data_IF_588838483911
#
_entry.id   IF_588838483911
#
_cell.length_a   1.000
_cell.length_b   1.000
_cell.length_c   1.000
_cell.angle_alpha   90.00
_cell.angle_beta   90.00
_cell.angle_gamma   90.00
#
_symmetry.space_group_name_H-M   'P 1'
#
loop_
_entity.id
_entity.type
_entity.pdbx_description
1 polymer ?
#
# COMPACT_ATOMS: atom_id res chain seq x y z
N UNK A 1 -13.71 -4.56 15.82
CA UNK A 1 -12.63 -4.39 16.54
C UNK A 1 -11.96 -5.40 15.78
N UNK A 2 -12.17 -6.62 15.89
CA UNK A 2 -11.09 -7.73 15.72
C UNK A 2 -10.79 -7.82 13.99
N UNK A 3 -11.71 -7.28 13.04
CA UNK A 3 -10.52 -6.70 11.73
C UNK A 3 -9.73 -5.99 11.31
N UNK A 4 -10.34 -4.58 12.18
CA UNK A 4 -9.34 -3.54 12.77
C UNK A 4 -8.00 -4.19 13.29
N UNK A 5 -7.63 -4.87 14.23
CA UNK A 5 -6.46 -5.35 15.23
C UNK A 5 -6.06 -6.45 14.08
N UNK A 6 -6.56 -6.91 13.09
CA UNK A 6 -6.03 -8.08 11.86
C UNK A 6 -5.02 -7.11 11.24
N UNK A 7 -5.90 -6.23 10.45
CA UNK A 7 -5.42 -4.89 9.24
C UNK A 7 -4.05 -4.33 10.53
N UNK A 8 -4.43 -3.73 11.43
CA UNK A 8 -3.71 -3.27 11.26
C UNK A 8 -1.93 -3.79 12.17
N UNK A 9 -2.01 -5.03 12.41
CA UNK A 9 -1.19 -5.84 12.60
C UNK A 9 -0.43 -6.17 10.97
N UNK A 10 -0.92 -6.15 10.18
CA UNK A 10 -0.66 -6.45 8.98
C UNK A 10 0.01 -5.50 8.04
N UNK A 11 -0.31 -3.95 8.41
CA UNK A 11 0.21 -2.30 8.56
C UNK A 11 1.64 -2.56 9.61
N UNK A 12 1.45 -2.94 10.46
CA UNK A 12 2.68 -2.98 10.76
C UNK A 12 3.68 -3.55 10.55
N UNK A 13 3.71 -5.40 9.85
CA UNK A 13 4.96 -5.62 8.95
C UNK A 13 5.19 -4.97 8.03
N UNK A 14 4.10 -4.27 7.39
CA UNK A 14 4.51 -3.79 6.08
C UNK A 14 5.75 -2.42 6.33
N UNK A 15 5.17 -1.50 7.82
CA UNK A 15 5.95 -0.58 7.83
C UNK A 15 7.04 -1.05 8.51
N UNK A 16 7.26 -2.20 8.95
CA UNK A 16 8.82 -2.87 9.79
C UNK A 16 9.54 -2.69 7.98
N UNK A 17 9.42 -2.73 7.06
CA UNK A 17 9.93 -3.28 6.07
C UNK A 17 10.75 -2.14 5.42
N UNK A 18 9.67 -0.88 5.44
CA UNK A 18 9.67 0.59 5.18
C UNK A 18 10.82 1.08 5.84
N UNK A 19 10.46 0.90 7.06
CA UNK A 19 11.51 1.52 8.32
C UNK A 19 13.17 1.22 8.16
N UNK A 20 13.15 -0.28 7.59
CA UNK A 20 14.36 -1.02 7.19
C UNK A 20 14.89 -0.34 6.23
N UNK A 21 14.08 -0.38 4.83
CA UNK A 21 14.33 0.62 4.27
C UNK A 21 14.85 1.92 4.32
N UNK A 22 14.31 2.75 4.60
CA UNK A 22 14.52 4.03 5.44
C UNK A 22 15.88 4.30 6.03
N UNK A 23 16.23 3.53 6.83
CA UNK A 23 17.75 3.14 7.88
C UNK A 23 18.46 2.73 7.00
N UNK A 24 18.55 1.70 6.03
CA UNK A 24 19.32 0.99 5.13
C UNK A 24 20.14 2.57 4.27
N UNK A 25 19.02 2.65 3.44
CA UNK A 25 19.35 3.78 2.52
C UNK A 25 19.85 4.80 3.10
N UNK A 26 18.83 5.29 3.63
CA UNK A 26 19.42 6.32 4.44
C UNK A 26 20.90 7.07 4.57
N UNK A 27 21.42 5.63 5.70
CA UNK A 27 22.78 5.74 5.87
C UNK A 27 23.63 5.55 4.87
N UNK A 28 23.59 5.10 3.67
CA UNK A 28 24.50 4.83 2.49
C UNK A 28 23.91 5.88 1.67
N UNK A 29 23.33 6.64 1.50
CA UNK A 29 23.50 8.13 0.74
C UNK A 29 24.10 9.10 1.68
N UNK A 30 23.62 9.12 3.36
CA UNK A 30 24.91 10.14 3.68
C UNK A 30 25.81 9.85 3.94
N UNK A 31 26.36 9.00 3.77
CA UNK A 31 27.96 7.98 3.51
C UNK A 31 28.55 8.18 1.84
N UNK A 32 27.64 9.35 0.96
CA UNK A 32 28.01 9.06 -0.70
C UNK A 32 28.38 8.00 -1.02
N UNK A 33 27.57 6.38 -0.88
CA UNK A 33 27.74 5.49 -1.14
C UNK A 33 26.32 5.48 -2.32
N UNK A 34 26.61 5.70 -3.28
CA UNK A 34 25.71 5.79 -4.02
C UNK A 34 24.99 4.59 -4.87
N UNK A 35 26.16 3.87 -5.29
CA UNK A 35 25.87 2.31 -5.80
C UNK A 35 25.01 1.68 -4.54
N UNK A 36 25.98 1.44 -3.46
CA UNK A 36 25.24 0.83 -2.98
C UNK A 36 23.97 0.75 -1.83
N UNK A 37 23.62 2.06 -1.69
CA UNK A 37 21.96 3.03 -1.90
C UNK A 37 20.95 1.81 -2.88
N UNK A 38 21.62 2.56 -4.08
CA UNK A 38 20.62 1.71 -5.06
C UNK A 38 20.85 0.46 -5.57
N UNK A 39 21.86 -0.88 -4.87
CA UNK A 39 21.63 -1.96 -4.89
C UNK A 39 20.62 -2.50 -3.29
N UNK A 40 20.85 -1.36 -2.44
CA UNK A 40 20.45 -1.83 -1.19
C UNK A 40 18.00 -1.50 -1.53
N UNK A 41 17.95 -0.47 -2.25
CA UNK A 41 16.79 0.30 -2.83
C UNK A 41 16.10 -1.29 -3.71
N UNK A 42 16.98 -1.50 -4.38
CA UNK A 42 16.16 -2.72 -5.07
C UNK A 42 16.17 -4.15 -4.18
N UNK A 43 17.03 -4.65 -3.21
CA UNK A 43 16.98 -5.45 -2.45
C UNK A 43 15.76 -5.13 -1.32
N UNK A 44 15.25 -3.97 -0.66
CA UNK A 44 14.48 -3.44 -0.15
C UNK A 44 12.60 -3.82 -0.88
N UNK A 45 13.12 -3.42 -2.03
CA UNK A 45 12.08 -3.38 -2.75
C UNK A 45 11.31 -4.61 -3.07
N UNK A 46 12.02 -5.58 -3.32
CA UNK A 46 12.32 -7.00 -3.48
C UNK A 46 11.45 -7.78 -2.40
N UNK A 47 11.86 -7.12 -1.46
CA UNK A 47 11.89 -7.82 0.20
C UNK A 47 10.70 -7.67 0.46
N UNK A 48 10.42 -6.34 0.12
CA UNK A 48 8.64 -5.61 0.82
C UNK A 48 7.62 -6.45 -0.52
N UNK A 49 8.09 -6.84 -1.39
CA UNK A 49 7.02 -7.62 -2.69
C UNK A 49 6.85 -8.91 -1.92
N UNK A 50 7.98 -9.60 -1.43
CA UNK A 50 7.75 -11.07 -0.99
C UNK A 50 7.35 -11.47 0.31
N UNK A 51 7.61 -10.09 1.21
CA UNK A 51 6.65 -10.34 2.59
C UNK A 51 5.13 -9.85 2.37
N UNK A 52 4.80 -8.90 1.12
CA UNK A 52 3.40 -8.51 0.67
C UNK A 52 2.87 -9.27 0.15
N UNK A 53 3.88 -10.22 -0.43
CA UNK A 53 2.85 -11.64 -1.32
C UNK A 53 2.81 -12.50 -0.16
N UNK A 54 3.53 -12.78 0.47
CA UNK A 54 3.08 -14.09 1.84
C UNK A 54 2.01 -13.30 2.78
N UNK A 55 2.11 -12.58 3.37
CA UNK A 55 1.12 -11.70 3.78
C UNK A 55 -0.10 -11.80 2.88
N UNK A 56 0.08 -11.35 1.72
CA UNK A 56 -1.46 -11.72 1.16
C UNK A 56 -2.17 -12.81 0.92
N UNK A 57 -1.24 -13.78 0.96
CA UNK A 57 -1.97 -14.97 0.88
C UNK A 57 -2.63 -16.04 2.11
N UNK A 58 -1.87 -15.14 3.12
CA UNK A 58 -2.09 -15.26 4.55
C UNK A 58 -3.50 -14.81 4.82
N UNK A 59 -3.54 -13.41 4.21
CA UNK A 59 -4.38 -12.52 4.49
C UNK A 59 -5.82 -13.38 3.72
N UNK A 60 -5.82 -13.34 2.22
CA UNK A 60 -6.84 -13.91 1.60
C UNK A 60 -7.43 -15.54 2.40
N UNK A 61 -6.38 -16.07 2.20
CA UNK A 61 -6.45 -17.50 2.98
C UNK A 61 -7.57 -17.35 4.32
N UNK A 62 -7.03 -16.70 5.45
CA UNK A 62 -7.96 -16.38 6.75
C UNK A 62 -9.28 -15.64 6.23
N UNK A 63 -9.06 -14.91 4.71
CA UNK A 63 -10.55 -14.42 4.77
C UNK A 63 -11.43 -15.15 4.91
N UNK A 64 -11.23 -16.88 4.46
CA UNK A 64 -12.73 -17.84 4.26
C UNK A 64 -12.82 -18.39 5.91
N UNK A 65 -12.12 -18.05 6.69
CA UNK A 65 -12.53 -18.53 7.86
C UNK A 65 -12.77 -17.63 9.36
N UNK A 66 -11.36 -16.88 9.21
CA UNK A 66 -12.07 -15.95 9.74
C UNK A 66 -13.22 -14.77 9.97
N UNK A 67 -13.81 -14.85 9.11
CA UNK A 67 -15.14 -13.85 9.57
C UNK A 67 -16.09 -14.58 10.37
N UNK A 68 -16.45 -15.72 9.89
CA UNK A 68 -17.04 -16.89 10.71
C UNK A 68 -16.97 -16.82 12.36
N UNK A 69 -15.69 -16.24 13.21
CA UNK A 69 -15.35 -16.01 13.80
C UNK A 69 -15.71 -14.57 14.96
N UNK A 70 -16.39 -13.73 14.39
CA UNK A 70 -16.59 -12.57 14.60
C UNK A 70 -17.82 -12.13 14.01
N UNK A 71 -18.24 -12.65 13.26
CA UNK A 71 -20.32 -12.38 13.00
C UNK A 71 -20.85 -13.47 12.76
N UNK A 72 -22.01 -13.62 13.20
CA UNK A 72 -23.27 -14.95 13.23
C UNK A 72 -23.90 -14.47 11.95
N UNK A 73 -23.88 -13.12 11.19
CA UNK A 73 -24.85 -12.45 10.01
C UNK A 73 -23.55 -13.31 8.80
N UNK A 74 -24.31 -14.10 7.73
CA UNK A 74 -23.88 -14.78 7.17
C UNK A 74 -23.50 -13.62 5.88
N UNK A 75 -24.18 -12.45 5.66
CA UNK A 75 -23.88 -10.95 5.25
C UNK A 75 -22.77 -10.39 5.14
N UNK A 76 -22.55 -10.23 6.11
CA UNK A 76 -21.25 -10.08 6.95
C UNK A 76 -20.27 -10.50 6.90
N UNK A 77 -20.27 -12.12 7.33
CA UNK A 77 -19.17 -13.39 6.49
C UNK A 77 -18.70 -12.63 5.42
N UNK A 78 -19.81 -13.05 4.44
CA UNK A 78 -19.53 -12.59 2.73
C UNK A 78 -18.54 -11.63 2.76
N UNK A 79 -18.91 -10.58 2.82
CA UNK A 79 -18.20 -8.99 2.66
C UNK A 79 -17.34 -9.18 2.94
N UNK A 80 -17.18 -9.68 4.49
CA UNK A 80 -15.68 -9.61 5.30
C UNK A 80 -14.44 -10.53 4.43
N UNK A 81 -14.88 -11.69 3.86
CA UNK A 81 -14.25 -12.57 3.51
C UNK A 81 -13.97 -12.03 1.71
N UNK A 82 -15.33 -11.54 1.21
CA UNK A 82 -14.80 -10.56 -0.16
C UNK A 82 -13.70 -9.50 -0.49
N UNK A 83 -13.80 -8.90 0.93
CA UNK A 83 -12.72 -7.86 1.75
C UNK A 83 -11.47 -8.30 1.48
N UNK A 84 -10.88 -9.30 2.50
CA UNK A 84 -9.94 -9.37 2.59
C UNK A 84 -9.23 -10.49 1.71
N UNK A 85 -9.95 -11.14 0.71
CA UNK A 85 -9.33 -11.79 -0.64
C UNK A 85 -8.92 -10.31 -1.73
N UNK A 86 -10.12 -9.33 -2.03
CA UNK A 86 -9.37 -8.51 -2.74
C UNK A 86 -8.57 -7.87 -1.98
N UNK A 87 -8.08 -7.15 -0.85
CA UNK A 87 -6.69 -6.87 -0.36
C UNK A 87 -6.01 -7.58 -0.34
N UNK A 88 -6.00 -8.94 -0.03
CA UNK A 88 -5.02 -10.32 0.21
C UNK A 88 -4.30 -9.88 -1.55
N UNK A 89 -5.01 -9.83 -2.42
CA UNK A 89 -4.31 -10.05 -3.79
C UNK A 89 -3.67 -8.43 -3.85
N UNK A 90 -3.88 -7.77 -3.21
CA UNK A 90 -3.52 -5.70 -3.25
C UNK A 90 -2.27 -5.80 -2.76
N UNK A 91 -2.26 -6.56 -1.71
CA UNK A 91 -1.03 -6.54 -0.05
C UNK A 91 0.26 -6.49 -0.79
N UNK A 92 1.08 -7.70 -1.71
CA UNK A 92 1.84 -7.13 -2.59
C UNK A 92 2.64 -5.92 -3.11
N UNK A 93 1.83 -5.26 -4.00
CA UNK A 93 1.69 -3.83 -4.40
C UNK A 93 1.93 -2.79 -3.52
N UNK A 94 0.78 -3.24 -2.37
CA UNK A 94 1.05 -2.14 -0.90
C UNK A 94 2.31 -2.38 -0.55
N UNK A 95 3.01 -3.17 0.01
CA UNK A 95 3.59 -3.46 0.61
C UNK A 95 5.06 -3.08 -0.44
N UNK A 96 5.56 -3.28 -1.61
CA UNK A 96 6.22 -2.65 -2.19
C UNK A 96 6.05 -1.25 -2.45
N UNK A 97 4.44 -0.54 -2.39
CA UNK A 97 4.64 0.69 -2.23
C UNK A 97 5.55 1.48 -1.20
N UNK A 98 5.05 0.53 0.07
CA UNK A 98 5.69 1.17 1.76
C UNK A 98 7.38 0.94 1.54
N UNK A 99 7.47 0.12 1.02
CA UNK A 99 8.97 -0.34 0.73
C UNK A 99 9.70 1.35 0.16
N UNK A 100 8.71 1.15 -0.86
CA UNK A 100 9.02 2.74 -1.72
C UNK A 100 8.95 4.07 -1.27
N UNK A 101 8.07 4.09 0.19
CA UNK A 101 7.84 5.41 0.57
C UNK A 101 8.96 5.42 1.70
N UNK A 102 8.96 4.22 2.21
CA UNK A 102 10.10 4.30 3.48
C UNK A 102 12.18 4.85 2.69
N UNK A 103 12.16 4.48 1.33
CA UNK A 103 13.46 4.42 0.71
C UNK A 103 13.46 5.78 0.58
N UNK A 104 12.17 6.46 -0.25
CA UNK A 104 12.70 8.22 -0.32
C UNK A 104 12.49 9.45 0.68
N UNK A 105 11.78 8.65 2.00
CA UNK A 105 11.76 9.26 2.60
C UNK A 105 13.41 9.09 3.67
N UNK A 106 13.88 7.81 3.46
CA UNK A 106 15.27 7.79 4.01
C UNK A 106 16.36 8.66 3.06
N UNK A 107 15.81 8.88 1.55
CA UNK A 107 16.51 9.46 1.15
C UNK A 107 16.31 11.43 1.49
N UNK A 108 15.19 11.37 2.16
CA UNK A 108 14.83 13.23 2.36
C UNK A 108 13.87 13.46 1.39
N UNK A 109 13.14 12.64 0.56
CA UNK A 109 12.07 13.70 -0.85
C UNK A 109 11.02 13.54 -0.48
N UNK A 110 10.93 14.66 0.83
CA UNK A 110 9.20 14.87 1.45
C UNK A 110 8.98 15.33 0.71
N UNK A 111 9.36 16.60 -0.34
CA UNK A 111 8.43 17.47 -0.88
C UNK A 111 7.92 16.52 -1.80
N UNK A 112 8.89 15.54 -2.55
CA UNK A 112 8.15 14.82 -3.88
C UNK A 112 6.87 14.29 -3.24
N UNK A 113 7.12 13.28 -1.85
CA UNK A 113 6.43 12.42 -1.08
C UNK A 113 5.11 12.79 -1.16
N UNK A 114 4.87 14.51 -0.40
CA UNK A 114 3.98 14.64 0.09
C UNK A 114 3.02 15.29 -1.40
N UNK A 115 3.48 15.85 -2.06
CA UNK A 115 3.02 16.71 -3.35
C UNK A 115 2.36 15.00 -4.32
N UNK A 116 2.65 14.03 -4.17
CA UNK A 116 2.12 12.99 -5.08
C UNK A 116 1.27 12.11 -4.12
N UNK A 117 1.31 12.52 -2.79
CA UNK A 117 0.79 11.59 -1.90
C UNK A 117 -0.67 12.30 -1.92
N UNK A 118 -0.71 13.68 -1.80
CA UNK A 118 -1.97 14.62 -1.92
C UNK A 118 -2.54 14.75 -3.26
N UNK A 119 -2.07 14.75 -4.54
CA UNK A 119 -1.98 14.55 -5.83
C UNK A 119 -3.64 12.95 -6.17
N UNK A 120 -2.75 12.53 -5.55
CA UNK A 120 -3.72 10.27 -5.50
C UNK A 120 -4.36 10.24 -4.80
N UNK A 121 -4.16 10.75 -3.42
CA UNK A 121 -5.28 11.44 -2.62
C UNK A 121 -6.17 12.22 -3.03
N UNK A 122 -6.25 13.14 -3.75
CA UNK A 122 -7.55 13.87 -4.03
C UNK A 122 -8.08 13.14 -5.47
N UNK A 123 -7.55 12.57 -6.59
CA UNK A 123 -8.00 11.41 -7.26
C UNK A 123 -8.34 10.50 -6.55
N UNK A 124 -8.36 9.77 -5.98
CA UNK A 124 -8.94 8.68 -5.09
C UNK A 124 -10.74 9.34 -4.46
N UNK A 125 -10.08 10.28 -3.54
CA UNK A 125 -11.60 10.91 -3.09
C UNK A 125 -12.72 11.77 -4.10
N UNK A 126 -12.31 11.90 -5.44
CA UNK A 126 -12.81 12.25 -6.72
C UNK A 126 -13.56 10.98 -7.23
N UNK A 127 -12.84 9.95 -6.89
CA UNK A 127 -13.39 8.74 -7.37
C UNK A 127 -14.25 8.01 -6.51
N UNK A 128 -13.88 8.10 -5.07
CA UNK A 128 -15.31 8.21 -4.20
C UNK A 128 -16.43 8.98 -4.32
N UNK A 129 -16.20 10.01 -4.71
CA UNK A 129 -17.22 10.79 -4.51
C UNK A 129 -18.33 10.40 -5.87
N UNK A 130 -17.31 9.80 -7.12
CA UNK A 130 -18.30 9.77 -8.28
C UNK A 130 -19.08 8.57 -7.86
N UNK A 131 -17.59 7.63 -7.28
CA UNK A 131 -18.59 5.80 -6.86
C UNK A 131 -19.77 6.08 -6.02
N UNK A 132 -20.09 7.24 -5.20
CA UNK A 132 -20.90 6.83 -4.11
C UNK A 132 -22.05 7.73 -4.68
N UNK A 133 -21.83 8.48 -5.49
CA UNK A 133 -23.38 9.43 -5.94
C UNK A 133 -23.57 9.28 -7.40
N UNK A 134 -22.95 8.98 -8.18
CA UNK A 134 -23.01 8.21 -9.48
C UNK A 134 -22.92 6.82 -10.09
N UNK A 135 -22.12 5.98 -8.87
CA UNK A 135 -22.44 4.52 -9.68
C UNK A 135 -23.56 3.78 -8.55
N UNK A 136 -23.14 4.03 -7.87
CA UNK A 136 -23.19 3.12 -6.62
C UNK A 136 -24.91 3.38 -6.12
N UNK A 137 -25.81 4.03 -6.40
CA UNK A 137 -26.65 3.86 -6.41
C UNK A 137 -27.66 2.92 -7.65
N UNK A 138 -27.14 3.15 -8.32
CA UNK A 138 -27.32 2.13 -9.62
C UNK A 138 -27.25 0.57 -9.77
N UNK A 139 -26.12 0.27 -8.66
CA UNK A 139 -25.60 -1.19 -8.38
C UNK A 139 -26.79 -1.68 -7.39
N UNK A 140 -27.54 -2.67 -7.54
CA UNK A 140 -28.27 -3.36 -6.36
C UNK A 140 -27.58 -4.34 -5.54
N UNK A 141 -26.67 -4.86 -5.49
CA UNK A 141 -25.74 -5.77 -5.08
C UNK A 141 -24.68 -5.04 -3.97
N UNK A 142 -24.87 -5.54 -2.74
CA UNK A 142 -23.79 -4.56 -1.81
C UNK A 142 -22.80 -4.88 -2.14
N UNK A 143 -22.78 -6.38 -2.39
CA UNK A 143 -21.23 -7.24 -2.71
C UNK A 143 -20.70 -6.59 -3.59
N UNK A 144 -20.57 -6.15 -4.74
CA UNK A 144 -20.48 -5.42 -5.65
C UNK A 144 -20.14 -3.63 -5.38
N UNK A 145 -20.72 -3.28 -4.62
CA UNK A 145 -20.35 -1.87 -4.52
C UNK A 145 -19.30 -2.13 -3.09
N UNK A 146 -19.56 -3.29 -2.57
CA UNK A 146 -18.25 -3.20 -1.26
C UNK A 146 -16.83 -3.40 -2.00
N UNK A 147 -16.89 -4.56 -2.77
CA UNK A 147 -15.45 -4.92 -4.07
C UNK A 147 -15.09 -3.84 -5.02
N UNK A 148 -15.91 -2.88 -5.14
CA UNK A 148 -15.52 -1.53 -5.73
C UNK A 148 -14.99 -0.47 -5.04
N UNK A 149 -15.19 0.06 -3.46
CA UNK A 149 -14.29 0.51 -2.39
C UNK A 149 -13.01 -0.17 -1.99
N UNK A 150 -13.32 -1.43 -2.03
CA UNK A 150 -11.82 -1.77 -1.83
C UNK A 150 -10.52 -1.91 -2.97
N UNK A 151 -11.38 -2.37 -4.40
CA UNK A 151 -10.52 -1.91 -5.40
C UNK A 151 -9.95 -0.38 -5.82
N UNK A 152 -11.39 0.39 -5.15
CA UNK A 152 -10.29 1.70 -5.61
C UNK A 152 -9.74 2.30 -4.60
N UNK A 153 -10.21 1.75 -3.36
CA UNK A 153 -8.53 1.81 -1.99
C UNK A 153 -7.41 1.22 -3.15
N UNK A 154 -7.41 -0.24 -3.38
CA UNK A 154 -6.29 -0.72 -3.56
C UNK A 154 -5.53 -0.06 -4.88
N UNK A 155 -6.13 0.19 -5.60
CA UNK A 155 -5.49 0.16 -6.85
C UNK A 155 -5.35 1.97 -7.39
N UNK A 156 -6.47 2.73 -6.98
CA UNK A 156 -6.12 4.07 -6.99
C UNK A 156 -5.19 4.84 -6.33
N UNK A 157 -5.37 4.62 -4.84
CA UNK A 157 -4.93 5.08 -3.94
C UNK A 157 -3.39 4.47 -3.10
N UNK A 158 -3.50 3.22 -3.40
CA UNK A 158 -2.12 2.45 -2.82
C UNK A 158 -1.01 2.49 -4.27
N UNK A 159 -1.93 1.96 -5.49
CA UNK A 159 -1.60 1.60 -6.87
C UNK A 159 -0.90 2.80 -7.14
N UNK A 160 -1.68 4.28 -7.07
CA UNK A 160 -1.18 5.03 -7.64
C UNK A 160 0.00 5.56 -7.04
N UNK A 161 0.09 5.63 -5.86
CA UNK A 161 1.07 5.95 -4.85
C UNK A 161 2.34 5.12 -5.12
N UNK A 162 1.84 3.48 -5.48
CA UNK A 162 3.30 2.82 -6.00
C UNK A 162 3.70 3.30 -6.83
N UNK A 163 2.63 3.85 -8.29
CA UNK A 163 3.15 4.02 -9.46
C UNK A 163 4.26 5.59 -9.50
N UNK A 164 3.66 6.58 -8.64
CA UNK A 164 4.64 7.66 -8.79
C UNK A 164 5.53 7.58 -8.00
N UNK A 165 6.08 6.52 -6.51
CA UNK A 165 7.42 6.68 -6.16
C UNK A 165 8.38 5.10 -6.89
N UNK A 166 7.30 4.58 -7.77
CA UNK A 166 8.44 3.60 -9.05
C UNK A 166 8.80 4.77 -9.66
N UNK A 167 8.08 5.58 -10.41
CA UNK A 167 8.59 6.85 -11.49
C UNK A 167 9.51 7.27 -11.08
N UNK A 168 9.88 7.61 -9.64
CA UNK A 168 10.77 8.24 -8.41
C UNK A 168 11.89 7.32 -8.36
N UNK A 169 11.95 6.54 -8.52
CA UNK A 169 12.79 5.01 -7.72
C UNK A 169 13.93 5.30 -9.36
N UNK A 170 12.84 4.96 -10.74
CA UNK A 170 13.71 5.09 -11.20
C UNK A 170 14.59 6.65 -12.10
N UNK A 171 14.41 7.36 -11.62
CA UNK A 171 15.65 8.38 -11.54
C UNK A 171 16.46 8.40 -10.79
N UNK A 172 17.44 9.18 -10.84
CA UNK A 172 18.72 9.50 -9.69
C UNK A 172 18.16 10.71 -8.88
N UNK A 173 17.24 11.34 -9.22
CA UNK A 173 16.69 12.11 -9.00
C UNK A 173 16.52 12.78 -7.32
N UNK A 174 16.55 11.45 -6.92
CA UNK A 174 15.71 10.94 -5.23
C UNK A 174 16.79 10.95 -4.87
N UNK A 175 18.35 10.55 -5.07
CA UNK A 175 19.25 10.57 -4.65
C UNK A 175 20.01 11.67 -4.11
N UNK A 176 19.97 12.36 -4.91
CA UNK A 176 20.60 13.93 -4.62
C UNK A 176 19.32 14.97 -4.16
N UNK A 177 20.50 15.70 -2.96
CA UNK A 177 19.73 17.06 -2.18
C UNK A 177 19.60 17.91 -3.22
N UNK A 178 19.28 18.30 -3.28
CA UNK A 178 19.17 19.74 -3.84
C UNK A 178 20.08 20.54 -2.76
N UNK A 179 20.81 21.56 -3.01
CA UNK A 179 22.03 21.97 -2.13
C UNK A 179 21.15 23.22 -1.81
N UNK A 180 20.78 23.41 -0.71
CA UNK A 180 20.63 24.75 0.18
C UNK A 180 21.22 25.58 0.28
#
# INVERSE_FOLDING_TARGET
QVVNASWNFMVNVLDAVAIAGQTLVGAELGAARWAKARSLTRLTLRAGLGVGTVAGLLFAILGFAAPQLFSPNAEVQHLACLGMVITGAALPLQSWMWAADGILIGAGDFRYLARTCALVSAIYLAALLALALGIAPHIPDTAARCALLWLGFDFILMGGRALANGLRIRTDAWMHRPSA
#
